data_IF_124482264171
#
_entry.id   IF_124482264171
#
_cell.length_a   1.000
_cell.length_b   1.000
_cell.length_c   1.000
_cell.angle_alpha   90.00
_cell.angle_beta   90.00
_cell.angle_gamma   90.00
#
_symmetry.space_group_name_H-M   'P 1'
#
loop_
_entity.id
_entity.type
_entity.pdbx_description
1 polymer ?
#
# COMPACT_ATOMS: atom_id res chain seq x y z
N UNK A 1 -12.59 11.28 -2.55
CA UNK A 1 -13.14 10.21 -2.63
C UNK A 1 -12.38 8.68 -2.51
N UNK A 2 -12.39 7.92 -1.46
CA UNK A 2 -11.63 6.63 -0.89
C UNK A 2 -12.78 5.72 -1.33
N UNK A 3 -11.59 4.56 -2.29
CA UNK A 3 -12.12 3.07 -2.23
C UNK A 3 -11.52 1.89 -1.71
N UNK A 4 -11.68 1.12 -1.44
CA UNK A 4 -11.17 -0.21 -0.89
C UNK A 4 -11.33 -1.70 -1.89
N UNK A 5 -10.63 -2.12 -2.52
CA UNK A 5 -11.33 -3.52 -3.07
C UNK A 5 -9.88 -4.61 -2.73
N UNK A 6 -10.43 -6.26 -3.35
CA UNK A 6 -9.71 -6.92 -3.47
C UNK A 6 -10.17 -7.96 -4.72
N UNK A 7 -8.73 -7.13 -5.83
CA UNK A 7 -9.67 -7.51 -7.34
C UNK A 7 -9.02 -8.97 -7.44
N UNK A 8 -8.11 -9.27 -6.81
CA UNK A 8 -7.31 -11.35 -6.63
C UNK A 8 -6.98 -10.89 -5.74
N UNK A 9 -6.90 -12.23 -5.18
CA UNK A 9 -6.76 -13.09 -3.96
C UNK A 9 -5.64 -12.39 -2.91
N UNK A 10 -4.55 -12.06 -3.80
CA UNK A 10 -3.08 -11.43 -3.40
C UNK A 10 -3.12 -9.92 -3.37
N UNK A 11 -3.70 -9.04 -3.99
CA UNK A 11 -3.51 -7.56 -4.44
C UNK A 11 -5.01 -7.10 -3.49
N UNK A 12 -4.62 -6.10 -2.66
CA UNK A 12 -5.22 -5.15 -2.32
C UNK A 12 -5.21 -3.70 -2.62
N UNK A 13 -6.16 -3.21 -3.31
CA UNK A 13 -6.38 -1.90 -3.94
C UNK A 13 -6.79 -0.70 -3.48
N UNK A 14 -6.63 0.32 -3.36
CA UNK A 14 -6.54 1.59 -2.70
C UNK A 14 -6.49 2.54 -3.44
N UNK A 15 -7.70 3.02 -4.03
CA UNK A 15 -8.29 3.99 -4.80
C UNK A 15 -8.32 5.62 -4.57
N UNK A 16 -7.66 6.64 -4.69
CA UNK A 16 -7.55 7.83 -3.75
C UNK A 16 -7.52 8.83 -5.01
N UNK A 17 -8.94 9.19 -5.74
CA UNK A 17 -8.88 10.50 -6.37
C UNK A 17 -9.82 11.29 -6.06
N UNK A 18 -9.62 12.55 -6.23
CA UNK A 18 -9.74 14.17 -6.15
C UNK A 18 -9.67 14.25 -4.47
N UNK A 19 -10.22 15.85 -3.67
CA UNK A 19 -9.98 16.29 -3.02
C UNK A 19 -10.80 15.12 -1.61
N UNK A 20 -9.93 14.34 -0.85
CA UNK A 20 -10.09 13.64 0.55
C UNK A 20 -11.32 14.32 1.17
N UNK A 21 -12.71 13.77 1.72
CA UNK A 21 -13.46 14.28 3.01
C UNK A 21 -12.86 13.25 4.18
N UNK A 22 -13.33 14.02 5.48
CA UNK A 22 -13.24 13.37 6.36
C UNK A 22 -13.28 11.88 6.69
N UNK A 23 -14.50 11.35 6.17
CA UNK A 23 -15.04 10.35 5.73
C UNK A 23 -14.28 9.37 5.08
N UNK A 24 -13.23 9.94 3.69
CA UNK A 24 -12.58 9.16 2.68
C UNK A 24 -11.61 8.77 3.67
N UNK A 25 -10.51 9.55 4.81
CA UNK A 25 -9.64 9.62 5.72
C UNK A 25 -10.09 8.64 6.69
N UNK A 26 -11.29 8.37 7.29
CA UNK A 26 -11.28 7.64 8.04
C UNK A 26 -11.35 5.83 7.34
N UNK A 27 -12.38 6.19 6.18
CA UNK A 27 -12.33 5.19 5.02
C UNK A 27 -11.19 4.11 5.31
N UNK A 28 -9.82 5.03 4.73
CA UNK A 28 -8.53 4.36 4.71
C UNK A 28 -8.11 4.33 5.78
N UNK A 29 -7.84 4.81 6.90
CA UNK A 29 -7.60 4.13 8.13
C UNK A 29 -8.22 2.96 8.80
N UNK A 30 -9.77 2.40 8.65
CA UNK A 30 -10.17 1.56 8.75
C UNK A 30 -9.46 0.51 7.73
N UNK A 31 -9.39 0.41 6.54
CA UNK A 31 -8.43 -0.25 5.47
C UNK A 31 -7.38 -0.96 6.14
N UNK A 32 -6.39 0.39 6.36
CA UNK A 32 -5.18 -0.43 6.96
C UNK A 32 -5.59 -1.36 8.21
N UNK A 33 -6.38 -0.62 9.09
CA UNK A 33 -6.54 -1.89 10.48
C UNK A 33 -7.04 -3.24 9.83
N UNK A 34 -8.04 -3.28 8.95
CA UNK A 34 -8.55 -4.61 8.17
C UNK A 34 -7.55 -5.38 7.37
N UNK A 35 -6.58 -4.72 7.17
CA UNK A 35 -5.00 -5.52 6.54
C UNK A 35 -4.52 -5.65 7.35
N UNK A 36 -4.06 -5.61 8.92
CA UNK A 36 -3.90 -6.44 9.68
C UNK A 36 -4.57 -7.05 10.68
N UNK A 37 -5.48 -7.02 10.16
CA UNK A 37 -6.43 -7.88 11.27
C UNK A 37 -6.83 -9.36 10.65
N UNK A 38 -6.87 -9.29 8.87
CA UNK A 38 -7.29 -10.33 8.04
C UNK A 38 -6.19 -11.79 8.34
N UNK A 39 -5.23 -11.58 9.15
CA UNK A 39 -4.18 -12.79 9.90
C UNK A 39 -5.01 -13.47 10.61
N UNK A 40 -6.06 -12.81 11.83
CA UNK A 40 -6.44 -13.29 12.97
C UNK A 40 -8.00 -14.22 12.86
N UNK A 41 -8.12 -13.71 11.69
CA UNK A 41 -9.92 -14.11 11.18
C UNK A 41 -10.38 -15.39 10.22
N UNK A 42 -9.06 -16.33 9.86
CA UNK A 42 -8.76 -17.02 8.76
C UNK A 42 -8.12 -18.38 8.73
N UNK A 43 -9.28 -19.69 8.89
CA UNK A 43 -8.07 -20.67 9.02
C UNK A 43 -7.36 -21.16 7.22
N UNK A 44 -7.43 -20.19 6.64
CA UNK A 44 -7.04 -20.52 5.48
C UNK A 44 -5.33 -19.46 5.56
N UNK A 45 -4.08 -19.55 5.42
CA UNK A 45 -2.74 -18.99 5.23
C UNK A 45 -3.67 -18.22 3.75
N UNK A 46 -3.83 -16.51 4.53
CA UNK A 46 -3.48 -15.30 3.97
C UNK A 46 -2.56 -15.12 3.75
N UNK A 47 -1.81 -15.39 2.29
CA UNK A 47 -0.51 -14.71 1.57
C UNK A 47 -0.75 -13.39 1.93
N UNK A 48 0.76 -12.80 2.16
CA UNK A 48 0.86 -11.47 1.81
C UNK A 48 0.41 -10.97 0.80
N UNK A 49 -0.41 -9.94 1.17
CA UNK A 49 -0.60 -9.50 -0.47
C UNK A 49 0.34 -8.28 -1.04
N UNK A 50 0.32 -7.85 -2.35
CA UNK A 50 0.93 -6.49 -2.65
C UNK A 50 -0.52 -5.73 -2.90
N UNK A 51 -0.12 -4.68 -2.03
CA UNK A 51 -0.75 -3.20 -1.93
C UNK A 51 -0.79 -2.15 -3.17
N UNK A 52 -1.46 -2.03 -4.16
CA UNK A 52 -1.85 -1.44 -5.08
C UNK A 52 -2.18 -0.08 -4.24
N UNK A 53 -1.75 1.36 -4.97
CA UNK A 53 -2.55 2.16 -4.11
C UNK A 53 -2.69 3.74 -5.44
N UNK A 54 -3.56 3.70 -5.89
CA UNK A 54 -3.99 4.85 -6.88
C UNK A 54 -4.16 5.91 -6.45
N UNK A 55 -3.16 7.15 -7.04
CA UNK A 55 -3.40 8.52 -6.21
C UNK A 55 -3.59 9.66 -7.24
N UNK A 56 -4.82 9.58 -7.79
CA UNK A 56 -5.35 10.78 -8.70
C UNK A 56 -5.87 11.87 -8.45
N UNK A 57 -4.85 12.89 -8.79
CA UNK A 57 -5.22 14.77 -8.63
C UNK A 57 -4.22 14.80 -7.42
N UNK A 58 -4.46 15.95 -6.88
CA UNK A 58 -4.35 16.56 -5.16
C UNK A 58 -5.11 15.97 -4.41
N UNK A 59 -4.87 14.51 -4.21
CA UNK A 59 -5.18 14.03 -2.81
C UNK A 59 -4.76 14.55 -1.52
N UNK A 60 -5.61 15.75 -0.86
CA UNK A 60 -5.19 16.66 -0.05
C UNK A 60 -5.54 15.68 1.35
N UNK A 61 -4.62 15.00 1.30
CA UNK A 61 -5.03 14.20 2.64
C UNK A 61 -4.80 14.98 3.88
N UNK A 62 -6.16 15.32 4.75
CA UNK A 62 -5.89 15.95 6.14
C UNK A 62 -4.86 15.39 7.25
N UNK A 63 -4.17 16.13 7.89
CA UNK A 63 -3.20 16.19 8.64
C UNK A 63 -3.56 15.08 9.35
N UNK A 64 -4.57 14.75 10.17
CA UNK A 64 -4.90 14.11 11.15
C UNK A 64 -4.92 12.34 10.57
N UNK A 65 -5.44 12.89 9.03
CA UNK A 65 -5.29 11.32 8.44
C UNK A 65 -3.97 10.40 8.22
N UNK A 66 -2.79 11.72 8.01
CA UNK A 66 -1.45 11.28 8.10
C UNK A 66 -0.66 10.83 8.82
N UNK A 67 -1.31 11.37 9.94
CA UNK A 67 -0.64 10.64 11.44
C UNK A 67 -1.15 9.85 11.67
N UNK A 68 -2.32 9.43 11.81
CA UNK A 68 -3.14 8.13 11.98
C UNK A 68 -2.65 6.94 11.02
N UNK A 69 -2.18 7.27 9.62
CA UNK A 69 -1.41 6.40 8.96
C UNK A 69 0.11 6.15 9.69
N UNK A 70 0.38 6.89 9.64
CA UNK A 70 2.15 7.00 9.93
C UNK A 70 2.09 6.28 11.40
N UNK A 71 1.25 6.81 12.37
CA UNK A 71 1.28 5.74 13.99
C UNK A 71 1.04 4.61 13.33
N UNK A 72 -0.31 4.06 12.53
CA UNK A 72 -0.47 2.38 12.00
C UNK A 72 0.90 1.78 11.51
N UNK A 73 1.34 2.38 10.80
CA UNK A 73 2.77 2.19 9.99
C UNK A 73 3.89 1.79 10.88
N UNK A 74 3.89 2.72 12.35
CA UNK A 74 5.27 2.20 13.23
C UNK A 74 4.52 1.38 13.92
N UNK A 75 3.40 0.89 14.15
CA UNK A 75 2.56 -0.26 15.19
C UNK A 75 3.51 -1.70 14.43
N UNK A 76 2.64 -1.59 13.07
CA UNK A 76 2.68 -2.26 12.48
C UNK A 76 4.44 -2.71 11.78
N UNK A 77 5.11 -2.00 11.59
CA UNK A 77 6.34 -1.76 11.39
C UNK A 77 7.10 -3.54 11.00
N UNK A 78 7.08 -3.61 12.53
CA UNK A 78 7.79 -5.27 12.59
C UNK A 78 6.87 -6.56 12.34
N UNK A 79 5.71 -6.72 12.16
CA UNK A 79 4.63 -7.34 10.95
C UNK A 79 4.26 -7.00 9.75
N UNK A 80 4.44 -5.86 9.51
CA UNK A 80 3.86 -5.10 8.27
C UNK A 80 4.06 -6.41 7.17
N UNK A 81 5.76 -7.33 6.52
CA UNK A 81 5.92 -8.53 6.08
C UNK A 81 4.93 -9.50 6.87
N UNK A 82 4.15 -9.90 7.45
CA UNK A 82 3.01 -11.09 7.35
C UNK A 82 2.14 -10.69 6.31
N UNK A 83 1.75 -9.31 6.67
CA UNK A 83 0.27 -9.34 5.34
C UNK A 83 0.55 -8.53 4.57
N UNK A 84 1.80 -7.94 4.36
CA UNK A 84 2.12 -6.62 2.71
C UNK A 84 3.54 -7.94 2.64
N UNK A 85 4.03 -8.50 1.03
CA UNK A 85 4.79 -8.33 0.39
C UNK A 85 5.33 -7.61 -0.29
N UNK A 86 4.92 -5.84 -0.98
CA UNK A 86 4.95 -5.02 -1.77
C UNK A 86 4.11 -4.07 -1.47
N UNK A 87 4.06 -3.48 -1.92
CA UNK A 87 3.50 -1.65 -2.25
C UNK A 87 3.93 -1.32 -4.06
N UNK A 88 3.05 -0.78 -4.43
CA UNK A 88 2.68 -0.45 -6.14
C UNK A 88 2.02 0.70 -5.64
N UNK A 89 2.69 2.07 -6.05
CA UNK A 89 1.98 3.37 -6.36
C UNK A 89 1.31 4.07 -8.02
N UNK A 90 0.83 4.02 -8.08
CA UNK A 90 0.03 4.61 -9.32
C UNK A 90 0.01 5.87 -8.95
N UNK A 91 0.47 6.34 -10.03
CA UNK A 91 0.53 8.32 -10.69
C UNK A 91 0.03 8.31 -12.06
N UNK A 92 -1.09 8.19 -12.16
CA UNK A 92 -1.12 8.55 -13.98
C UNK A 92 -0.75 9.66 -14.59
N UNK A 93 -1.00 11.25 -13.38
CA UNK A 93 -0.10 12.44 -14.22
C UNK A 93 1.12 12.57 -13.61
N UNK A 94 2.17 11.62 -13.33
CA UNK A 94 2.84 12.09 -12.34
C UNK A 94 4.22 12.60 -13.70
N UNK A 95 4.74 13.95 -13.16
CA UNK A 95 5.54 14.25 -14.44
C UNK A 95 7.17 13.42 -13.99
N UNK A 96 7.65 13.66 -15.14
CA UNK A 96 9.62 12.50 -15.36
C UNK A 96 9.75 13.11 -14.27
N UNK A 97 10.24 12.33 -12.89
CA UNK A 97 10.60 12.32 -12.17
C UNK A 97 10.46 12.14 -10.60
N UNK A 98 9.44 11.86 -10.63
CA UNK A 98 8.37 11.63 -9.51
C UNK A 98 8.70 10.20 -8.85
N UNK A 99 8.58 9.15 -9.93
CA UNK A 99 8.68 7.69 -9.57
C UNK A 99 10.22 7.62 -9.16
N UNK A 100 11.08 7.68 -9.43
CA UNK A 100 12.48 7.58 -9.06
C UNK A 100 12.18 8.53 -7.36
N UNK A 101 11.67 9.31 -6.99
CA UNK A 101 11.36 10.14 -5.98
C UNK A 101 11.05 9.23 -4.67
N UNK A 102 9.47 8.91 -5.18
CA UNK A 102 8.91 7.52 -4.79
C UNK A 102 9.51 6.74 -4.06
N UNK A 103 10.40 5.80 -4.62
CA UNK A 103 11.42 4.68 -4.94
C UNK A 103 12.52 5.12 -3.53
N UNK A 104 12.74 5.99 -3.65
CA UNK A 104 14.24 6.42 -2.84
C UNK A 104 13.39 7.52 -1.84
N UNK A 105 12.19 7.63 -1.66
CA UNK A 105 11.70 8.69 -0.59
C UNK A 105 12.06 7.66 1.04
N UNK A 106 12.27 8.75 2.27
CA UNK A 106 12.20 8.14 3.60
C UNK A 106 11.41 7.21 4.04
N UNK A 107 10.13 7.27 3.33
CA UNK A 107 8.86 5.85 3.62
C UNK A 107 9.30 5.21 3.03
N UNK A 108 9.52 4.95 1.86
CA UNK A 108 10.16 3.93 0.91
C UNK A 108 11.16 3.05 1.57
N UNK A 109 12.45 3.47 2.23
CA UNK A 109 13.37 2.97 2.60
C UNK A 109 12.81 2.80 4.50
N UNK A 110 12.07 2.88 4.83
CA UNK A 110 11.40 2.59 6.06
C UNK A 110 10.45 0.90 6.34
N UNK A 111 9.97 0.78 4.58
CA UNK A 111 9.23 -0.13 5.25
C UNK A 111 10.11 -1.51 4.62
N UNK A 112 9.29 -2.62 5.36
CA UNK A 112 10.12 -3.95 5.12
C UNK A 112 9.92 -4.79 3.81
N UNK A 113 9.48 -3.82 2.80
CA UNK A 113 9.05 -4.64 1.33
C UNK A 113 9.60 -3.40 0.68
N UNK A 114 9.49 -3.56 -0.55
CA UNK A 114 9.94 -3.10 -2.03
C UNK A 114 8.65 -2.30 -2.34
N UNK A 115 8.69 -0.62 -2.15
CA UNK A 115 7.83 0.05 -2.98
C UNK A 115 8.16 0.58 -3.97
N UNK A 116 7.31 0.43 -5.15
CA UNK A 116 7.21 0.37 -6.94
C UNK A 116 6.55 1.58 -7.50
N UNK A 117 7.12 2.00 -8.14
CA UNK A 117 6.07 2.99 -9.21
C UNK A 117 5.57 2.75 -10.30
N UNK A 118 4.27 2.65 -10.80
CA UNK A 118 3.66 2.28 -12.10
C UNK A 118 2.89 3.63 -12.87
N UNK A 119 2.98 3.95 -13.91
CA UNK A 119 2.28 4.70 -14.81
C UNK A 119 1.09 4.90 -15.27
N UNK A 120 0.34 3.27 -15.12
CA UNK A 120 -0.50 3.36 -14.92
C UNK A 120 -1.46 1.83 -14.15
N UNK A 121 -2.57 1.84 -13.66
CA UNK A 121 -3.31 0.80 -13.56
C UNK A 121 -3.19 -0.23 -13.75
N UNK A 122 -3.49 -1.22 -15.29
CA UNK A 122 -2.91 -1.69 -15.86
C UNK A 122 -1.58 -2.46 -15.47
N UNK A 123 -0.40 -1.61 -15.86
CA UNK A 123 0.81 -1.64 -15.33
C UNK A 123 0.95 -2.83 -13.85
N UNK A 124 0.10 -1.95 -12.84
CA UNK A 124 0.29 -1.96 -11.72
C UNK A 124 0.21 -3.52 -11.43
N UNK A 125 -1.04 -3.71 -12.32
CA UNK A 125 -1.66 -4.98 -11.79
C UNK A 125 -0.34 -6.13 -12.39
N UNK A 126 0.08 -5.64 -13.79
CA UNK A 126 1.06 -6.91 -13.90
C UNK A 126 2.10 -6.92 -13.39
N UNK A 127 2.74 -5.52 -12.42
CA UNK A 127 3.61 -6.00 -11.25
C UNK A 127 3.20 -6.50 -10.92
N UNK A 128 2.04 -6.47 -9.99
CA UNK A 128 1.73 -7.24 -8.97
C UNK A 128 1.38 -8.74 -8.91
N UNK A 129 1.20 -9.06 -10.11
CA UNK A 129 1.05 -10.65 -10.66
C UNK A 129 2.36 -11.10 -11.02
N UNK A 130 3.91 -10.36 -11.63
CA UNK A 130 4.53 -10.79 -11.34
C UNK A 130 5.81 -10.73 -10.20
N UNK A 131 4.73 -10.25 -8.88
CA UNK A 131 5.96 -9.45 -7.70
C UNK A 131 6.48 -10.63 -7.37
N UNK A 132 7.95 -10.35 -7.23
CA UNK A 132 8.46 -11.62 -6.77
C UNK A 132 7.95 -11.93 -5.33
N UNK A 133 6.81 -13.23 -5.36
CA UNK A 133 7.30 -13.91 -4.43
C UNK A 133 8.09 -14.21 -2.99
N UNK A 134 7.92 -12.91 -1.79
CA UNK A 134 10.06 -12.72 -1.31
C UNK A 134 10.62 -14.01 -0.79
N UNK A 135 11.44 -14.27 -1.43
CA UNK A 135 12.33 -15.98 -0.99
C UNK A 135 12.60 -14.88 0.54
N UNK A 136 12.54 -16.21 1.70
CA UNK A 136 12.39 -16.26 2.83
C UNK A 136 13.16 -14.89 3.52
N UNK A 137 13.27 -14.65 4.56
CA UNK A 137 13.71 -13.73 5.36
C UNK A 137 15.57 -13.63 5.20
N UNK A 138 16.40 -12.83 4.35
CA UNK A 138 18.13 -13.03 5.27
C UNK A 138 18.22 -12.28 6.08
N UNK A 139 17.99 -13.27 7.44
CA UNK A 139 18.43 -12.98 8.80
C UNK A 139 18.07 -14.45 9.46
N UNK A 140 18.91 -15.47 9.29
CA UNK A 140 19.32 -16.43 10.33
C UNK A 140 20.11 -17.00 10.33
N UNK A 141 21.20 -16.01 10.65
CA UNK A 141 22.83 -16.52 10.91
C UNK A 141 23.29 -15.55 12.21
#
# INVERSE_FOLDING_TARGET
MFRYSRPVANVVLFEMSGPQSVADGAAYIRALHDLSASETTSSVPVLPVVLIMTVDGQADQDHETRKQAAAWFKQNRGRLSQFLCGAIRVEPDAHDGHAAHVENSNFAKMLPFALKHADSLEEAFVMAENWPVSPAPKGAF
#
